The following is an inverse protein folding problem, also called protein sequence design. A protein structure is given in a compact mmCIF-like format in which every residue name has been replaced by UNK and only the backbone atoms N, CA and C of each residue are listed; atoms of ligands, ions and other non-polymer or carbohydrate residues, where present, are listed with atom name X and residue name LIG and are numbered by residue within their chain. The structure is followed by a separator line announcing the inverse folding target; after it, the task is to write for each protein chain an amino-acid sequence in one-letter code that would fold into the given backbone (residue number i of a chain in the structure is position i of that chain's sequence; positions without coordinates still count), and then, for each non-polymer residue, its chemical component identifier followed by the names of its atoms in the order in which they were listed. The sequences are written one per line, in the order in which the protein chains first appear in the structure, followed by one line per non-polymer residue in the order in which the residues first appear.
data_IF_839501515626
#
_entry.id   IF_839501515626
#
_cell.length_a   1.000
_cell.length_b   1.000
_cell.length_c   1.000
_cell.angle_alpha   90.00
_cell.angle_beta   90.00
_cell.angle_gamma   90.00
#
_symmetry.space_group_name_H-M   'P 1'
#
loop_
_entity.id
_entity.type
_entity.pdbx_description
1 polymer ?
#
# COMPACT_ATOMS: atom_id res chain seq x y z
N UNK A 1 6.91 -12.08 30.22
CA UNK A 1 5.38 -11.97 30.42
C UNK A 1 5.33 -11.80 28.55
N UNK A 2 3.97 -12.39 28.02
CA UNK A 2 3.98 -12.23 27.04
C UNK A 2 3.30 -11.13 26.09
N UNK A 3 4.09 -10.50 24.98
CA UNK A 3 3.62 -9.54 24.06
C UNK A 3 2.40 -10.01 23.62
N UNK A 4 0.97 -9.07 24.39
CA UNK A 4 -0.59 -9.69 23.23
C UNK A 4 -0.12 -9.15 22.06
N UNK A 5 0.53 -10.45 21.21
CA UNK A 5 0.19 -9.92 19.74
C UNK A 5 -1.24 -9.64 18.82
N UNK A 6 -2.14 -10.38 19.06
CA UNK A 6 -3.66 -10.27 19.24
C UNK A 6 -4.15 -9.08 19.07
N UNK A 7 -3.48 -7.93 20.68
CA UNK A 7 -4.23 -6.97 20.58
C UNK A 7 -4.09 -5.53 19.22
N UNK A 8 -2.18 -5.99 19.25
CA UNK A 8 -1.71 -5.16 18.21
C UNK A 8 -2.13 -5.48 16.67
N UNK A 9 -2.69 -6.55 16.35
CA UNK A 9 -3.27 -6.83 15.24
C UNK A 9 -4.50 -6.33 14.79
N UNK A 10 -5.10 -6.39 16.06
CA UNK A 10 -7.09 -5.67 15.74
C UNK A 10 -6.65 -4.43 15.71
N UNK A 11 -6.10 -3.47 16.55
CA UNK A 11 -6.08 -2.51 16.54
C UNK A 11 -5.73 -1.75 15.00
N UNK A 12 -4.66 -2.59 14.35
CA UNK A 12 -3.91 -2.32 12.73
C UNK A 12 -5.25 -2.65 11.91
N UNK A 13 -5.94 -3.92 12.25
CA UNK A 13 -6.77 -3.86 11.47
C UNK A 13 -8.13 -2.96 11.58
N UNK A 14 -8.12 -2.51 12.67
CA UNK A 14 -9.43 -1.19 12.53
C UNK A 14 -9.24 0.02 12.18
N UNK A 15 -8.02 0.20 12.54
CA UNK A 15 -7.61 1.19 11.80
C UNK A 15 -7.81 1.20 10.03
N UNK A 16 -6.91 0.44 9.43
CA UNK A 16 -7.23 -0.24 8.22
C UNK A 16 -8.70 -0.05 7.74
N UNK A 17 -9.65 -1.01 8.20
CA UNK A 17 -10.46 -0.99 7.89
C UNK A 17 -11.47 0.57 8.45
N UNK A 18 -11.45 1.24 8.95
CA UNK A 18 -11.94 2.66 9.28
C UNK A 18 -11.27 3.49 7.81
N UNK A 19 -10.02 3.85 7.53
CA UNK A 19 -9.85 3.99 6.15
C UNK A 19 -10.53 3.76 4.87
N UNK A 20 -10.36 2.42 4.67
CA UNK A 20 -11.32 2.03 3.69
C UNK A 20 -12.78 2.00 3.78
N UNK A 21 -13.79 1.97 4.64
CA UNK A 21 -14.78 2.63 5.48
C UNK A 21 -14.96 3.79 4.58
N UNK A 22 -14.05 4.89 5.34
CA UNK A 22 -14.29 6.29 4.51
C UNK A 22 -14.09 6.57 3.11
N UNK A 23 -13.17 5.86 2.51
CA UNK A 23 -12.76 5.88 1.50
C UNK A 23 -14.07 5.20 0.59
N UNK A 24 -14.67 4.11 0.85
CA UNK A 24 -15.90 3.46 0.06
C UNK A 24 -16.86 4.52 0.13
N UNK A 25 -17.13 5.40 1.15
CA UNK A 25 -18.32 6.19 1.30
C UNK A 25 -18.45 7.21 0.75
N UNK A 26 -16.55 7.73 0.41
CA UNK A 26 -16.72 8.67 -0.51
C UNK A 26 -16.70 8.78 -2.22
N UNK A 27 -16.17 7.19 -2.23
CA UNK A 27 -16.42 7.01 -3.69
C UNK A 27 -17.82 6.45 -4.35
N UNK A 28 -18.77 6.22 -3.17
CA UNK A 28 -20.17 6.18 -3.19
C UNK A 28 -20.90 7.52 -3.75
N UNK A 29 -20.33 8.49 -2.71
CA UNK A 29 -21.37 9.94 -3.00
C UNK A 29 -20.33 10.64 -4.19
N UNK A 30 -19.19 10.39 -5.11
CA UNK A 30 -18.59 10.61 -6.27
C UNK A 30 -19.25 10.00 -7.38
N UNK A 31 -19.59 8.86 -7.26
CA UNK A 31 -19.91 7.81 -8.40
C UNK A 31 -21.85 8.06 -8.51
N UNK A 32 -22.54 8.46 -7.55
CA UNK A 32 -24.02 8.61 -7.49
C UNK A 32 -25.03 7.65 -8.38
N UNK A 33 -24.33 6.54 -8.65
CA UNK A 33 -24.97 5.61 -9.43
C UNK A 33 -23.84 4.07 -9.57
N UNK A 34 -24.63 3.27 -8.55
CA UNK A 34 -23.95 1.88 -8.09
C UNK A 34 -24.07 0.81 -9.06
N UNK A 35 -23.52 0.80 -10.29
CA UNK A 35 -24.08 -0.85 -11.24
C UNK A 35 -22.97 -1.47 -10.44
N UNK A 36 -23.61 -3.13 -10.03
CA UNK A 36 -23.04 -4.28 -10.05
C UNK A 36 -21.43 -4.17 -10.55
N UNK A 37 -21.69 -4.22 -11.83
CA UNK A 37 -20.62 -4.96 -12.68
C UNK A 37 -19.88 -3.43 -12.48
N UNK A 38 -19.75 -2.24 -11.97
CA UNK A 38 -18.43 -1.77 -11.57
C UNK A 38 -17.55 -2.49 -10.61
N UNK A 39 -18.39 -3.30 -9.67
CA UNK A 39 -17.72 -3.98 -8.59
C UNK A 39 -17.12 -5.26 -8.48
N UNK A 40 -16.92 -5.75 -9.38
CA UNK A 40 -16.31 -7.06 -9.88
C UNK A 40 -15.14 -7.02 -9.79
N UNK A 41 -13.97 -8.12 -10.06
CA UNK A 41 -13.03 -8.35 -10.34
C UNK A 41 -12.10 -7.32 -10.53
N UNK A 42 -12.02 -6.52 -11.53
CA UNK A 42 -11.46 -5.29 -12.72
C UNK A 42 -10.65 -4.75 -11.48
N UNK A 43 -11.94 -3.79 -10.52
CA UNK A 43 -11.80 -2.93 -9.79
C UNK A 43 -10.85 -3.53 -8.53
N UNK A 44 -10.81 -4.97 -7.97
CA UNK A 44 -10.24 -5.09 -6.96
C UNK A 44 -8.72 -5.59 -7.54
N UNK A 45 -8.23 -5.91 -8.62
CA UNK A 45 -6.98 -5.75 -9.61
C UNK A 45 -6.70 -4.53 -9.66
N UNK A 46 -7.55 -3.66 -9.70
CA UNK A 46 -6.88 -2.15 -10.00
C UNK A 46 -6.33 -1.28 -8.54
N UNK A 47 -6.64 -1.65 -7.74
CA UNK A 47 -6.41 -1.02 -6.18
C UNK A 47 -5.06 -2.27 -6.09
N UNK A 48 -5.39 -3.51 -6.66
CA UNK A 48 -3.53 -4.21 -6.05
C UNK A 48 -2.63 -3.67 -7.14
N UNK A 49 -2.79 -3.13 -8.46
CA UNK A 49 -2.07 -2.89 -9.29
C UNK A 49 -1.41 -1.70 -8.89
N UNK A 50 -2.25 -0.39 -8.65
CA UNK A 50 -1.67 0.65 -7.60
C UNK A 50 -0.65 0.82 -6.52
N UNK A 51 -1.16 -0.60 -5.54
CA UNK A 51 -0.53 -1.13 -4.49
C UNK A 51 1.15 -1.61 -5.01
N UNK A 52 1.21 -2.56 -6.08
CA UNK A 52 2.52 -3.04 -6.73
C UNK A 52 3.24 -2.25 -7.89
N UNK A 53 2.53 -1.24 -8.47
CA UNK A 53 3.26 0.02 -8.89
C UNK A 53 3.95 1.05 -7.82
N UNK A 54 3.40 1.33 -6.86
CA UNK A 54 4.25 2.34 -5.68
C UNK A 54 4.49 1.41 -4.43
N UNK A 55 4.74 0.20 -4.79
CA UNK A 55 5.77 -1.00 -4.19
C UNK A 55 5.34 -1.57 -2.67
N UNK A 56 4.92 -2.48 -2.43
CA UNK A 56 4.66 -3.62 -0.95
C UNK A 56 5.22 -3.48 0.38
N UNK A 57 6.72 -2.68 -0.36
CA UNK A 57 7.10 -2.27 1.25
C UNK A 57 7.11 -0.77 2.12
N UNK A 58 6.26 -0.16 1.03
CA UNK A 58 6.01 1.48 1.68
C UNK A 58 4.56 1.98 1.18
N UNK A 59 4.25 2.86 2.47
CA UNK A 59 2.80 3.44 2.32
C UNK A 59 2.82 4.80 1.41
N UNK A 60 4.30 5.57 1.70
CA UNK A 60 4.01 6.39 1.18
C UNK A 60 4.48 6.53 -0.94
N UNK A 61 5.20 5.47 -1.29
CA UNK A 61 5.36 4.89 -2.51
C UNK A 61 3.95 4.23 -3.05
N UNK A 62 3.34 3.47 -2.23
CA UNK A 62 1.73 3.26 -2.19
C UNK A 62 0.18 4.17 -2.83
N UNK A 63 0.89 5.36 -1.86
CA UNK A 63 -0.02 6.70 -1.78
C UNK A 63 0.06 7.27 -3.21
N UNK A 64 1.64 7.27 -3.83
CA UNK A 64 2.20 8.14 -4.75
C UNK A 64 1.59 7.49 -6.22
N UNK A 65 2.00 5.79 -5.95
CA UNK A 65 1.74 5.11 -7.55
C UNK A 65 -0.13 4.87 -7.52
N UNK A 66 -0.72 5.06 -6.79
CA UNK A 66 -2.51 5.14 -6.34
C UNK A 66 -2.57 6.44 -7.42
N UNK A 67 -2.19 7.79 -7.16
CA UNK A 67 -2.33 9.07 -7.30
C UNK A 67 -1.41 9.18 -8.93
N UNK A 68 -0.59 8.78 -9.01
CA UNK A 68 0.26 8.75 -10.43
C UNK A 68 -1.15 8.48 -11.40
N UNK A 69 -1.17 6.35 -10.83
CA UNK A 69 -2.32 5.72 -12.15
C UNK A 69 -3.05 5.99 -11.79
N UNK A 70 -4.05 7.07 -11.43
CA UNK A 70 -5.36 7.64 -11.57
C UNK A 70 -5.35 9.07 -12.02
N UNK A 71 -4.49 9.79 -12.05
CA UNK A 71 -4.50 11.29 -12.88
C UNK A 71 -3.67 11.01 -13.86
N UNK A 72 -3.24 9.79 -14.66
CA UNK A 72 -3.03 9.43 -15.50
C UNK A 72 -3.72 8.60 -16.61
N UNK A 73 -4.58 7.95 -16.50
CA UNK A 73 -5.54 7.65 -17.37
C UNK A 73 -6.97 8.87 -17.05
N UNK A 74 -6.84 9.94 -16.76
CA UNK A 74 -7.57 11.04 -16.23
C UNK A 74 -7.24 11.88 -17.46
N UNK A 75 -6.15 12.60 -17.49
CA UNK A 75 -5.21 13.13 -18.66
C UNK A 75 -5.37 12.27 -19.85
N UNK A 76 -5.59 11.17 -20.26
CA UNK A 76 -5.78 10.37 -21.31
C UNK A 76 -6.73 10.84 -21.89
N UNK A 77 -7.86 11.22 -20.60
CA UNK A 77 -9.45 10.88 -21.14
C UNK A 77 -10.26 11.27 -22.49
N UNK A 78 -9.10 12.28 -23.09
CA UNK A 78 -9.28 13.14 -24.32
C UNK A 78 -9.21 12.03 -25.78
N UNK A 79 -8.13 10.77 -25.37
CA UNK A 79 -8.15 9.50 -26.31
C UNK A 79 -8.41 8.35 -25.93
N UNK A 80 -10.27 8.08 -25.50
CA UNK A 80 -10.85 7.35 -25.36
C UNK A 80 -10.36 6.01 -25.75
N UNK A 81 -10.10 5.99 -27.44
CA UNK A 81 -9.55 4.57 -28.06
C UNK A 81 -8.26 4.17 -26.91
N UNK A 82 -7.35 4.38 -26.95
CA UNK A 82 -5.90 3.64 -26.70
C UNK A 82 -5.30 4.16 -25.28
N UNK A 83 -6.81 4.49 -24.77
CA UNK A 83 -6.49 4.64 -23.06
C UNK A 83 -6.27 3.16 -22.31
N UNK A 84 -6.57 2.07 -22.75
CA UNK A 84 -6.50 0.73 -22.29
C UNK A 84 -4.94 0.23 -22.41
N UNK A 85 -4.46 0.54 -23.94
CA UNK A 85 -3.39 0.30 -24.29
C UNK A 85 -1.79 1.12 -23.86
N UNK A 86 -2.07 2.35 -23.22
CA UNK A 86 -1.29 3.49 -22.98
C UNK A 86 -1.25 2.99 -21.76
N UNK A 87 -2.23 2.99 -21.14
CA UNK A 87 -2.23 2.37 -19.18
C UNK A 87 -1.53 1.08 -19.14
N UNK A 88 -1.49 -0.35 -19.68
CA UNK A 88 -1.04 -1.41 -19.38
C UNK A 88 0.86 -0.64 -19.97
N UNK A 89 1.17 -0.01 -20.89
CA UNK A 89 2.48 0.14 -20.96
C UNK A 89 2.93 1.50 -20.25
N UNK A 90 2.51 2.03 -19.57
CA UNK A 90 2.44 2.91 -18.75
C UNK A 90 2.73 2.27 -17.76
N UNK A 91 2.16 1.35 -17.29
CA UNK A 91 2.18 0.42 -15.97
C UNK A 91 3.77 -0.46 -16.28
N UNK A 92 3.88 -1.23 -17.02
CA UNK A 92 4.82 -1.66 -17.74
C UNK A 92 6.47 -0.85 -17.47
N UNK A 93 5.96 -0.01 -18.15
CA UNK A 93 7.28 1.27 -17.70
C UNK A 93 7.78 1.22 -16.43
N UNK A 94 6.54 1.44 -15.54
CA UNK A 94 6.89 1.71 -14.46
C UNK A 94 7.67 0.82 -13.49
N UNK A 95 7.15 -0.14 -13.81
CA UNK A 95 7.39 -1.83 -13.41
C UNK A 95 8.89 -1.95 -13.92
N UNK A 96 9.37 -1.37 -14.81
CA UNK A 96 10.91 -1.49 -15.49
C UNK A 96 11.62 -0.70 -15.00
N UNK A 97 10.96 0.61 -14.41
CA UNK A 97 12.23 1.50 -14.01
C UNK A 97 12.41 1.75 -12.51
N UNK A 98 11.26 1.20 -11.88
CA UNK A 98 11.98 1.26 -10.43
C UNK A 98 10.79 0.10 -10.09
N UNK A 99 11.60 -1.36 -9.80
CA UNK A 99 10.56 -2.77 -9.06
C UNK A 99 10.88 -2.64 -8.02
N UNK A 100 11.13 -1.75 -7.23
CA UNK A 100 11.00 -2.02 -5.82
C UNK A 100 9.86 -0.77 -5.43
N UNK A 101 9.07 -0.19 -6.33
CA UNK A 101 8.27 0.84 -5.94
C UNK A 101 8.68 2.07 -6.48
N UNK A 102 7.70 2.99 -6.92
CA UNK A 102 7.99 4.41 -7.04
C UNK A 102 9.35 5.39 -6.25
N UNK A 103 8.84 4.97 -4.73
CA UNK A 103 9.49 5.65 -3.90
C UNK A 103 11.15 4.54 -3.21
N UNK A 104 11.72 4.51 -4.23
CA UNK A 104 12.71 3.23 -3.92
C UNK A 104 13.51 3.46 -3.03
N UNK A 105 13.34 3.72 -1.89
CA UNK A 105 14.33 3.45 -0.51
C UNK A 105 14.19 4.95 0.06
N UNK A 106 13.06 5.95 0.01
CA UNK A 106 12.98 6.87 1.12
C UNK A 106 11.47 6.99 1.40
N UNK A 107 11.31 5.75 2.50
CA UNK A 107 10.87 6.41 3.56
C UNK A 107 10.60 7.56 4.33
N UNK A 108 9.51 7.87 3.86
CA UNK A 108 9.19 9.00 5.31
C UNK A 108 9.47 8.53 6.55
N UNK A 109 10.83 9.04 7.30
CA UNK A 109 11.19 8.91 8.55
C UNK A 109 10.19 8.16 10.02
N UNK A 110 8.69 9.21 9.77
CA UNK A 110 7.94 9.01 10.37
C UNK A 110 7.50 7.71 10.24
N UNK A 111 7.17 6.54 9.73
CA UNK A 111 6.57 5.61 9.65
C UNK A 111 7.67 4.58 9.52
N UNK A 112 8.76 4.08 9.54
CA UNK A 112 9.56 3.41 9.78
C UNK A 112 9.49 2.49 11.47
N UNK A 113 8.56 2.09 11.73
CA UNK A 113 8.56 1.42 13.15
C UNK A 113 9.54 0.18 12.77
N UNK A 114 11.16 0.61 13.18
CA UNK A 114 12.09 -0.09 13.71
C UNK A 114 11.63 -1.09 14.29
N UNK A 115 11.64 -2.41 13.31
CA UNK A 115 11.17 -3.62 14.24
C UNK A 115 12.22 -3.64 15.33
N UNK A 116 13.56 -2.86 15.08
CA UNK A 116 14.67 -2.97 16.04
C UNK A 116 13.94 -2.63 17.55
N UNK A 117 13.12 -1.55 17.54
CA UNK A 117 12.21 -0.88 18.78
C UNK A 117 11.62 -2.48 20.13
N UNK A 118 10.75 -2.89 18.73
CA UNK A 118 9.90 -3.63 18.93
C UNK A 118 10.76 -4.81 19.83
N UNK A 119 12.07 -5.20 19.06
CA UNK A 119 12.68 -6.28 19.71
C UNK A 119 13.35 -6.05 20.95
N UNK A 120 13.93 -4.53 20.98
CA UNK A 120 15.04 -4.43 22.10
C UNK A 120 13.38 -3.92 23.96
N UNK A 121 12.75 -3.94 23.46
CA UNK A 121 11.45 -3.69 24.67
C UNK A 121 11.23 -4.94 25.23
N UNK A 122 11.62 -5.90 24.31
CA UNK A 122 11.38 -7.27 25.01
C UNK A 122 12.38 -7.47 26.16
N UNK A 123 12.57 -8.19 27.10
CA UNK A 123 13.16 -8.86 28.29
C UNK A 123 14.25 -9.77 28.27
N UNK A 124 14.47 -10.33 26.73
CA UNK A 124 15.36 -11.35 26.50
C UNK A 124 16.37 -10.41 25.38
N UNK A 125 16.50 -9.54 24.87
CA UNK A 125 17.67 -9.04 24.49
C UNK A 125 18.61 -9.12 25.30
N UNK A 126 19.30 -10.26 24.45
CA UNK A 126 20.75 -10.08 24.20
C UNK A 126 22.26 -10.12 24.85
N UNK A 127 21.80 -9.34 26.08
CA UNK A 127 23.46 -9.48 27.04
C UNK A 127 23.84 -10.84 28.03
N UNK A 128 22.87 -12.15 27.99
CA UNK A 128 23.31 -13.37 29.06
C UNK A 128 23.76 -14.67 28.79
N UNK A 129 22.99 -14.52 27.44
CA UNK A 129 22.98 -15.99 26.77
C UNK A 129 24.09 -16.21 26.03
N UNK A 130 24.84 -14.94 25.28
CA UNK A 130 25.64 -15.46 24.15
C UNK A 130 27.17 -15.13 24.75
N UNK A 131 27.24 -15.20 25.49
CA UNK A 131 28.80 -14.93 26.17
C UNK A 131 29.47 -16.22 27.61
N UNK A 132 28.04 -17.37 27.67
CA UNK A 132 28.42 -18.54 28.35
C UNK A 132 28.28 -19.25 27.65
N UNK A 133 29.00 -18.94 26.56
CA UNK A 133 29.75 -20.41 25.19
C UNK A 133 30.88 -20.55 24.81
N UNK A 134 31.81 -19.61 25.49
CA UNK A 134 33.13 -20.02 24.77
C UNK A 134 33.98 -20.09 26.48
#
# INVERSE_FOLDING_TARGET
MCVNTTRFKIIAFCFAAFFAGVVGGLYAHVVSFIQPDSFGFAKSTDFLVYLYAGGSGSLTGSVLGAVLLTALPELLRFMANWRLVIYAVVLVIVMLFRPKGLCGGHELRFLQIRRSDIYDSMPLSANGLLKKGR
#
